data_IF_249709943736
#
_entry.id   IF_249709943736
#
_cell.length_a   1.000
_cell.length_b   1.000
_cell.length_c   1.000
_cell.angle_alpha   90.00
_cell.angle_beta   90.00
_cell.angle_gamma   90.00
#
_symmetry.space_group_name_H-M   'P 1'
#
loop_
_entity.id
_entity.type
_entity.pdbx_description
1 polymer ?
#
# COMPACT_ATOMS: atom_id res chain seq x y z
N UNK A 1 6.03 -46.50 -45.51
CA UNK A 1 5.22 -45.96 -44.99
C UNK A 1 5.87 -45.61 -43.62
N UNK A 2 6.36 -43.98 -43.18
CA UNK A 2 6.88 -44.12 -41.91
C UNK A 2 5.88 -43.11 -41.38
N UNK A 3 5.09 -43.23 -40.09
CA UNK A 3 3.73 -42.68 -39.81
C UNK A 3 4.51 -41.35 -38.70
N UNK A 4 4.39 -40.13 -39.35
CA UNK A 4 4.67 -39.28 -38.34
C UNK A 4 4.03 -39.05 -37.41
N UNK A 5 4.59 -39.42 -36.21
CA UNK A 5 3.72 -39.11 -34.95
C UNK A 5 4.30 -37.28 -34.27
N UNK A 6 3.20 -36.55 -34.61
CA UNK A 6 2.98 -34.56 -33.87
C UNK A 6 2.53 -35.22 -32.65
N UNK A 7 3.81 -34.94 -31.85
CA UNK A 7 3.40 -34.82 -30.57
C UNK A 7 2.88 -33.52 -30.07
N UNK A 8 1.86 -32.94 -29.77
CA UNK A 8 1.44 -31.48 -29.80
C UNK A 8 1.93 -31.55 -28.04
N UNK A 9 2.99 -30.56 -27.88
CA UNK A 9 3.15 -30.26 -26.69
C UNK A 9 2.19 -29.06 -26.13
N UNK A 10 1.13 -29.12 -25.03
CA UNK A 10 0.49 -28.35 -24.63
C UNK A 10 1.50 -27.12 -23.70
N UNK A 11 2.07 -26.01 -24.19
CA UNK A 11 2.32 -25.56 -23.25
C UNK A 11 1.59 -24.62 -22.12
N UNK A 12 1.45 -25.51 -20.99
CA UNK A 12 0.24 -24.78 -19.66
C UNK A 12 1.40 -23.74 -19.20
N UNK A 13 1.09 -22.61 -19.96
CA UNK A 13 1.10 -21.24 -19.23
C UNK A 13 0.23 -21.42 -18.05
N UNK A 14 0.92 -21.96 -17.19
CA UNK A 14 0.52 -21.50 -15.57
C UNK A 14 0.82 -19.75 -15.17
N UNK A 15 -0.58 -19.33 -15.33
CA UNK A 15 -0.89 -17.74 -14.90
C UNK A 15 -0.55 -17.80 -13.64
N UNK A 16 0.72 -17.70 -12.76
CA UNK A 16 0.85 -17.38 -11.45
C UNK A 16 -0.48 -16.65 -11.04
N UNK A 17 -1.37 -17.09 -10.28
CA UNK A 17 -2.26 -16.44 -9.96
C UNK A 17 -1.45 -15.34 -8.48
N UNK A 18 -1.35 -14.18 -8.76
CA UNK A 18 -0.82 -13.28 -7.67
C UNK A 18 -1.53 -13.42 -6.75
N UNK A 19 -1.18 -13.63 -5.27
CA UNK A 19 -2.37 -13.27 -4.09
C UNK A 19 -1.94 -11.90 -4.00
N UNK A 20 -3.65 -11.27 -3.85
CA UNK A 20 -3.47 -9.88 -3.61
C UNK A 20 -3.97 -9.38 -1.93
N UNK A 21 -2.53 -9.59 -1.13
CA UNK A 21 -2.63 -9.23 0.29
C UNK A 21 -1.99 -7.22 -0.45
N UNK A 22 -2.37 -7.02 0.75
CA UNK A 22 -2.40 -5.52 0.65
C UNK A 22 -1.44 -5.00 2.29
N UNK A 23 0.12 -5.21 2.17
CA UNK A 23 1.22 -4.25 1.16
C UNK A 23 0.82 -6.27 0.48
N UNK A 24 1.56 -5.82 -0.59
CA UNK A 24 1.92 -7.48 -1.63
C UNK A 24 2.92 -7.65 -1.33
N UNK A 25 3.24 -9.22 -1.56
CA UNK A 25 4.54 -9.91 -1.38
C UNK A 25 5.63 -8.92 -2.45
N UNK A 26 5.60 -8.34 -3.25
CA UNK A 26 6.53 -7.47 -4.19
C UNK A 26 6.78 -6.45 -3.32
N UNK A 27 5.84 -6.01 -2.39
CA UNK A 27 6.64 -4.46 -1.60
C UNK A 27 7.27 -5.08 -0.50
N UNK A 28 7.23 -6.19 -0.01
CA UNK A 28 8.73 -6.57 1.33
C UNK A 28 7.86 -5.75 2.35
N UNK A 29 6.55 -5.11 2.71
CA UNK A 29 6.27 -4.59 3.44
C UNK A 29 5.48 -5.46 4.69
N UNK A 30 5.89 -5.83 5.93
CA UNK A 30 5.23 -6.30 6.80
C UNK A 30 3.75 -6.14 7.34
N UNK A 31 3.84 -4.93 7.46
CA UNK A 31 2.17 -4.20 7.74
C UNK A 31 2.17 -2.67 7.49
N UNK A 32 0.73 -2.80 7.26
CA UNK A 32 0.14 -1.37 7.19
C UNK A 32 0.60 -0.73 8.70
N UNK A 33 0.38 0.49 9.24
CA UNK A 33 0.10 0.93 10.37
C UNK A 33 -0.46 2.09 10.53
N UNK A 34 -1.67 2.23 11.44
CA UNK A 34 -2.36 3.09 12.34
C UNK A 34 -2.34 3.29 13.46
N UNK A 35 -2.12 5.01 14.14
CA UNK A 35 -2.38 4.87 15.36
C UNK A 35 -3.26 5.61 16.12
N UNK A 36 -3.51 5.49 17.13
CA UNK A 36 -4.62 5.81 17.96
C UNK A 36 -4.35 7.82 18.05
N UNK A 37 -5.34 8.76 18.35
CA UNK A 37 -5.16 9.79 17.61
C UNK A 37 -4.58 10.50 19.04
N UNK A 38 -3.92 9.57 19.95
CA UNK A 38 -3.08 10.41 21.32
C UNK A 38 -1.84 10.06 21.12
N UNK A 39 -1.07 9.30 20.33
CA UNK A 39 -0.35 8.78 19.96
C UNK A 39 0.81 10.37 19.80
N UNK A 40 2.10 9.91 20.02
CA UNK A 40 3.15 11.11 19.67
C UNK A 40 2.77 11.23 18.07
N UNK A 41 3.41 11.83 17.35
CA UNK A 41 3.95 12.00 16.10
C UNK A 41 4.81 11.18 15.89
N UNK A 42 5.87 11.35 16.47
CA UNK A 42 7.25 10.86 16.48
C UNK A 42 7.28 9.34 16.55
N UNK A 43 6.47 8.62 16.67
CA UNK A 43 6.05 7.03 16.34
C UNK A 43 5.77 6.70 15.40
N UNK A 44 5.72 7.94 14.19
CA UNK A 44 5.89 7.83 12.55
C UNK A 44 4.43 7.41 11.78
N UNK A 45 3.42 8.46 12.67
CA UNK A 45 1.92 8.63 11.99
C UNK A 45 1.50 9.90 12.62
N UNK A 46 1.44 10.67 11.32
CA UNK A 46 0.94 12.29 11.03
C UNK A 46 0.02 12.57 11.54
N UNK A 47 -1.07 12.12 11.17
CA UNK A 47 -2.66 11.91 10.60
C UNK A 47 -3.70 10.89 11.50
N UNK A 48 -3.26 9.81 12.45
CA UNK A 48 -3.82 8.80 12.59
C UNK A 48 -5.13 7.81 11.87
N UNK A 49 -4.52 8.31 10.27
CA UNK A 49 -5.82 7.45 9.37
C UNK A 49 -4.91 7.09 8.36
N UNK A 50 -5.77 6.42 7.98
CA UNK A 50 -4.99 5.66 6.40
C UNK A 50 -6.42 5.02 5.64
N UNK A 51 -6.31 5.68 4.38
CA UNK A 51 -7.23 5.03 3.42
C UNK A 51 -6.71 4.09 2.21
N UNK A 52 -7.29 3.11 2.01
CA UNK A 52 -6.96 2.41 0.88
C UNK A 52 -8.04 2.04 -0.07
N UNK A 53 -8.08 2.17 -1.79
CA UNK A 53 -8.94 1.53 -2.86
C UNK A 53 -8.47 0.71 -3.28
N UNK A 54 -9.32 -0.12 -3.56
CA UNK A 54 -9.85 -1.38 -3.71
C UNK A 54 -10.81 -1.52 -5.34
N UNK A 55 -9.85 -1.65 -6.30
CA UNK A 55 -10.42 -1.95 -7.46
C UNK A 55 -10.63 -3.16 -7.86
N UNK A 56 -11.88 -3.92 -8.28
CA UNK A 56 -12.54 -4.99 -8.89
C UNK A 56 -12.96 -4.66 -10.09
N UNK A 57 -12.50 -5.49 -11.38
CA UNK A 57 -12.07 -5.29 -12.63
C UNK A 57 -13.79 -5.09 -13.27
N UNK A 58 -14.22 -4.42 -14.28
CA UNK A 58 -15.38 -4.50 -14.77
C UNK A 58 -16.52 -5.91 -14.82
N UNK A 59 -15.45 -6.74 -15.73
CA UNK A 59 -16.09 -8.29 -15.81
C UNK A 59 -16.07 -9.03 -14.73
N UNK A 60 -15.84 -8.91 -13.38
CA UNK A 60 -16.02 -9.26 -11.75
C UNK A 60 -17.38 -9.16 -11.67
N UNK A 61 -18.75 -10.14 -11.32
CA UNK A 61 -19.74 -9.66 -10.90
C UNK A 61 -20.09 -10.63 -9.45
N UNK A 62 -19.12 -11.24 -9.24
CA UNK A 62 -19.81 -12.15 -7.97
C UNK A 62 -19.63 -11.60 -6.84
N UNK A 63 -19.99 -11.77 -5.36
CA UNK A 63 -19.85 -11.14 -4.46
C UNK A 63 -18.45 -11.68 -4.08
N UNK A 64 -18.11 -10.68 -3.03
CA UNK A 64 -16.47 -10.31 -2.50
C UNK A 64 -16.16 -9.39 -1.37
N UNK A 65 -15.24 -9.98 -0.43
CA UNK A 65 -14.96 -9.27 0.72
C UNK A 65 -13.96 -9.04 0.80
N UNK A 66 -13.73 -7.95 2.04
CA UNK A 66 -12.40 -7.38 2.67
C UNK A 66 -12.14 -7.68 3.98
N UNK A 67 -11.29 -8.51 3.69
CA UNK A 67 -10.61 -9.35 5.16
C UNK A 67 -8.78 -8.31 6.31
N UNK A 68 -9.05 -8.12 6.59
CA UNK A 68 -8.33 -7.02 7.72
C UNK A 68 -7.88 -8.14 8.69
N UNK A 69 -6.19 -8.34 8.29
CA UNK A 69 -5.83 -9.21 9.49
C UNK A 69 -4.87 -8.54 10.65
N UNK A 70 -5.13 -8.55 11.72
CA UNK A 70 -5.09 -8.42 13.09
C UNK A 70 -5.76 -6.74 13.03
N UNK A 71 -7.18 -6.86 13.35
CA UNK A 71 -7.82 -5.24 13.20
C UNK A 71 -7.86 -4.49 14.88
N UNK A 72 -7.62 -5.61 15.53
CA UNK A 72 -7.90 -4.84 16.99
C UNK A 72 -5.75 -4.57 17.34
N UNK A 73 -6.07 -3.46 18.75
CA UNK A 73 -4.67 -2.95 18.87
C UNK A 73 -4.39 -3.93 20.32
N UNK A 74 -3.46 -4.83 20.01
CA UNK A 74 -3.27 -5.63 20.89
C UNK A 74 -2.30 -6.44 20.42
N UNK A 75 -1.76 -7.41 21.34
CA UNK A 75 -0.85 -8.60 21.01
C UNK A 75 0.35 -8.47 20.96
N UNK A 76 1.22 -9.07 20.02
CA UNK A 76 2.42 -9.09 19.90
C UNK A 76 3.16 -7.58 18.95
N UNK A 77 2.37 -7.98 17.66
CA UNK A 77 2.98 -7.23 16.81
C UNK A 77 2.85 -5.71 16.86
N UNK A 78 2.10 -5.30 17.85
CA UNK A 78 0.95 -4.29 17.79
C UNK A 78 2.07 -3.16 18.91
N UNK A 79 2.54 -2.06 18.29
CA UNK A 79 3.41 -1.02 19.35
C UNK A 79 2.60 -0.45 20.59
N UNK A 80 3.33 -0.99 21.60
CA UNK A 80 2.56 -0.26 22.58
C UNK A 80 2.84 0.86 23.49
N UNK A 81 2.18 1.57 24.03
CA UNK A 81 2.17 2.75 24.79
C UNK A 81 2.09 2.66 26.29
N UNK A 82 2.64 1.82 27.36
CA UNK A 82 2.28 1.74 28.20
C UNK A 82 1.02 0.20 28.23
N UNK A 83 0.06 0.57 28.33
CA UNK A 83 -0.97 -0.12 28.54
C UNK A 83 -1.89 -0.68 27.40
N UNK A 84 -2.54 -1.32 26.23
CA UNK A 84 -3.15 -0.94 25.44
C UNK A 84 -4.46 -0.52 25.64
N UNK A 85 -4.94 0.55 25.33
CA UNK A 85 -6.09 1.52 25.25
C UNK A 85 -6.93 2.09 24.00
N UNK A 86 -5.91 2.03 22.76
CA UNK A 86 -6.12 2.48 21.46
C UNK A 86 -7.46 1.58 21.10
N UNK A 87 -8.48 2.24 20.21
CA UNK A 87 -9.63 1.63 19.48
C UNK A 87 -9.72 2.48 18.24
N UNK A 88 -9.16 1.35 17.14
CA UNK A 88 -9.16 1.49 15.69
C UNK A 88 -10.74 1.66 14.80
N UNK A 89 -11.32 2.35 14.07
CA UNK A 89 -12.79 2.11 13.46
C UNK A 89 -12.12 1.96 11.73
N UNK A 90 -12.81 0.82 10.99
CA UNK A 90 -12.30 0.78 10.01
C UNK A 90 -13.58 0.40 9.34
N UNK A 91 -13.99 1.77 8.33
CA UNK A 91 -14.61 1.98 7.60
C UNK A 91 -14.72 1.99 5.91
N UNK A 92 -15.65 1.19 5.61
CA UNK A 92 -16.17 0.45 4.36
C UNK A 92 -17.28 1.59 3.20
N UNK A 93 -16.41 1.83 2.36
CA UNK A 93 -17.25 3.02 1.24
C UNK A 93 -17.48 2.61 -0.19
N UNK A 94 -18.56 2.74 -0.58
CA UNK A 94 -18.62 2.27 -1.90
C UNK A 94 -19.12 3.74 -2.83
N UNK A 95 -20.29 3.67 -3.76
CA UNK A 95 -20.82 4.30 -4.52
C UNK A 95 -20.58 5.54 -5.36
N UNK A 96 -21.32 6.04 -5.72
CA UNK A 96 -20.34 7.87 -6.53
C UNK A 96 -19.66 8.91 -5.38
N UNK A 97 -18.89 9.34 -6.06
CA UNK A 97 -17.70 9.74 -5.06
C UNK A 97 -16.93 9.32 -4.20
N UNK A 98 -16.77 8.12 -4.25
CA UNK A 98 -16.17 7.39 -3.38
C UNK A 98 -14.32 7.27 -3.91
N UNK A 99 -14.31 7.61 -5.16
CA UNK A 99 -12.57 8.13 -5.37
C UNK A 99 -12.74 9.45 -6.13
N UNK A 100 -13.80 9.44 -7.18
CA UNK A 100 -14.04 11.37 -7.94
C UNK A 100 -13.97 11.93 -7.10
N UNK A 101 -14.50 12.21 -5.64
CA UNK A 101 -13.72 12.85 -5.04
C UNK A 101 -12.70 13.33 -4.28
N UNK A 102 -12.03 14.67 -4.94
CA UNK A 102 -10.99 15.39 -4.29
C UNK A 102 -9.98 14.98 -2.98
N UNK A 103 -10.68 15.37 -1.78
CA UNK A 103 -10.65 15.60 -0.90
C UNK A 103 -10.39 13.81 -0.24
N UNK A 104 -11.21 12.84 -1.50
CA UNK A 104 -10.88 10.92 -0.94
C UNK A 104 -9.54 10.88 -1.00
N UNK A 105 -8.78 11.45 -1.97
CA UNK A 105 -7.20 11.15 -2.52
C UNK A 105 -6.13 11.98 -1.77
N UNK A 106 -6.71 13.02 -0.60
CA UNK A 106 -5.91 13.76 -0.27
C UNK A 106 -5.22 12.58 0.96
N UNK A 107 -3.84 13.37 1.64
CA UNK A 107 -3.19 12.87 2.19
C UNK A 107 -3.07 12.90 3.92
N UNK A 108 -4.57 13.65 3.77
CA UNK A 108 -4.70 14.08 5.64
C UNK A 108 -6.25 14.02 5.42
N UNK A 109 -6.93 13.18 6.25
CA UNK A 109 -8.49 13.17 6.57
C UNK A 109 -9.20 14.43 6.74
N UNK A 110 -9.03 15.72 5.79
CA UNK A 110 -9.49 16.72 5.36
C UNK A 110 -11.05 16.93 4.59
N UNK A 111 -11.45 17.61 4.86
CA UNK A 111 -12.77 18.02 4.07
C UNK A 111 -13.61 16.85 3.84
N UNK A 112 -14.28 16.54 2.77
CA UNK A 112 -14.71 15.08 2.04
C UNK A 112 -14.31 13.37 1.69
N UNK A 113 -13.41 13.39 3.10
CA UNK A 113 -12.22 12.32 2.79
C UNK A 113 -13.14 11.11 2.82
N UNK A 114 -14.59 11.19 3.57
CA UNK A 114 -15.08 10.06 3.95
C UNK A 114 -16.31 10.25 2.84
N UNK A 115 -16.13 10.43 1.59
CA UNK A 115 -17.23 10.54 0.15
C UNK A 115 -17.59 9.09 0.03
N UNK A 116 -18.45 9.03 -0.45
CA UNK A 116 -19.28 7.88 -1.37
C UNK A 116 -20.03 7.53 0.23
N UNK A 117 -21.18 6.07 -0.11
CA UNK A 117 -21.82 5.43 0.54
C UNK A 117 -21.08 4.67 1.71
N UNK A 118 -21.29 4.71 2.98
CA UNK A 118 -20.80 3.83 4.01
C UNK A 118 -21.30 2.75 3.96
N UNK A 119 -21.18 1.47 3.43
CA UNK A 119 -21.42 -0.07 3.61
C UNK A 119 -20.70 -1.31 4.68
N UNK A 120 -19.93 -0.41 4.72
CA UNK A 120 -19.97 -0.88 6.07
C UNK A 120 -18.78 -0.64 7.66
N UNK A 121 -19.23 -0.81 8.69
CA UNK A 121 -18.31 0.21 9.72
C UNK A 121 -18.14 -1.29 11.32
N UNK A 122 -16.90 -0.43 11.80
CA UNK A 122 -16.45 -1.68 12.60
C UNK A 122 -15.62 -1.11 13.67
N UNK A 123 -15.83 -0.96 14.81
CA UNK A 123 -14.53 -0.46 16.06
C UNK A 123 -14.12 -1.69 16.66
N UNK A 124 -12.52 -1.65 16.65
CA UNK A 124 -11.68 -2.52 17.50
C UNK A 124 -11.18 -2.36 18.39
N UNK A 125 -11.20 -2.81 19.66
CA UNK A 125 -10.05 -1.99 20.98
C UNK A 125 -9.07 -3.98 21.32
N UNK A 126 -8.49 -3.45 22.01
CA UNK A 126 -7.41 -4.74 22.74
C UNK A 126 -8.54 -6.16 22.42
N UNK A 127 -8.35 -6.87 22.03
CA UNK A 127 -9.26 -8.09 21.63
C UNK A 127 -8.17 -9.56 21.22
N UNK A 128 -7.75 -10.46 22.21
CA UNK A 128 -7.25 -11.37 22.05
C UNK A 128 -7.92 -12.14 20.63
N UNK A 129 -8.91 -12.16 20.69
CA UNK A 129 -9.57 -13.16 19.46
C UNK A 129 -9.15 -12.78 18.25
N UNK A 130 -8.55 -11.32 17.56
CA UNK A 130 -8.39 -10.70 16.61
C UNK A 130 -6.60 -11.02 16.53
N UNK A 131 -5.66 -10.87 17.83
CA UNK A 131 -4.64 -11.14 17.49
C UNK A 131 -3.73 -11.91 17.01
N UNK A 132 -3.27 -11.49 15.40
CA UNK A 132 -2.86 -12.87 14.55
C UNK A 132 -4.06 -13.31 13.54
N UNK A 133 -5.11 -12.96 13.88
CA UNK A 133 -7.10 -12.80 13.00
C UNK A 133 -7.46 -12.48 12.35
N UNK A 134 -8.10 -12.82 11.41
CA UNK A 134 -8.56 -12.03 10.43
C UNK A 134 -10.37 -12.14 10.53
N UNK A 135 -10.35 -10.82 10.59
CA UNK A 135 -11.72 -10.63 10.39
C UNK A 135 -12.26 -9.85 9.37
N UNK A 136 -13.71 -10.13 8.74
CA UNK A 136 -13.97 -9.97 7.63
C UNK A 136 -15.31 -9.20 6.98
N UNK A 137 -15.11 -8.01 6.53
CA UNK A 137 -16.78 -6.96 5.54
C UNK A 137 -16.85 -7.92 4.68
N UNK A 138 -18.21 -7.63 4.42
CA UNK A 138 -19.25 -8.17 3.38
C UNK A 138 -20.20 -9.31 3.38
N UNK A 139 -20.67 -9.89 2.79
CA UNK A 139 -20.06 -9.75 1.19
C UNK A 139 -20.90 -8.33 0.76
N UNK A 140 -19.64 -7.75 -0.30
CA UNK A 140 -19.91 -7.03 -1.44
C UNK A 140 -19.98 -7.24 -2.45
N UNK A 141 -21.50 -6.54 -3.26
CA UNK A 141 -21.75 -6.41 -4.69
C UNK A 141 -20.98 -5.46 -5.33
N UNK A 142 -19.87 -6.10 -6.62
CA UNK A 142 -19.63 -5.23 -7.22
C UNK A 142 -20.08 -3.97 -7.51
N UNK A 143 -21.38 -4.22 -8.21
CA UNK A 143 -22.41 -2.70 -8.49
C UNK A 143 -22.22 -1.63 -7.37
N UNK A 144 -22.20 -2.10 -6.22
CA UNK A 144 -21.97 -0.58 -5.08
C UNK A 144 -20.64 -0.28 -5.18
N UNK A 145 -20.13 -0.52 -6.07
CA UNK A 145 -18.81 0.73 -5.72
C UNK A 145 -18.43 1.24 -6.81
N UNK A 146 -18.18 2.64 -6.85
CA UNK A 146 -17.92 3.50 -8.00
C UNK A 146 -17.24 3.08 -9.43
N UNK A 147 -18.30 3.28 -10.40
CA UNK A 147 -17.32 2.65 -11.98
C UNK A 147 -16.37 4.18 -12.18
N UNK A 148 -15.48 3.82 -12.30
CA UNK A 148 -14.55 4.75 -13.18
C UNK A 148 -14.02 4.21 -14.44
N UNK A 149 -14.06 5.06 -15.56
CA UNK A 149 -14.30 4.94 -17.13
C UNK A 149 -12.41 4.39 -17.08
N UNK A 150 -11.66 5.34 -16.77
CA UNK A 150 -10.16 4.82 -17.34
C UNK A 150 -9.22 3.80 -16.45
N UNK A 151 -10.33 3.01 -15.07
CA UNK A 151 -9.99 2.36 -15.08
C UNK A 151 -10.30 0.59 -15.52
N UNK A 152 -11.64 1.01 -16.16
CA UNK A 152 -12.59 -0.12 -16.85
C UNK A 152 -12.96 -0.75 -14.99
N UNK A 153 -13.51 -0.27 -14.06
CA UNK A 153 -13.69 -1.28 -12.91
C UNK A 153 -14.45 -0.07 -12.24
N UNK A 154 -14.57 -1.11 -10.53
CA UNK A 154 -15.23 0.01 -10.05
C UNK A 154 -14.55 -0.53 -8.80
N UNK A 155 -14.47 0.80 -7.95
CA UNK A 155 -13.48 1.71 -6.91
C UNK A 155 -14.68 1.19 -5.23
N UNK A 156 -13.59 0.61 -4.60
CA UNK A 156 -14.32 1.08 -3.13
C UNK A 156 -13.32 1.45 -1.76
N UNK A 157 -13.39 2.15 -0.96
CA UNK A 157 -12.61 2.59 -0.37
C UNK A 157 -12.67 2.24 0.91
N UNK A 158 -11.75 2.06 1.27
CA UNK A 158 -11.36 1.45 3.39
C UNK A 158 -10.48 2.47 4.34
N UNK A 159 -11.22 2.98 4.95
CA UNK A 159 -10.68 3.91 5.73
C UNK A 159 -10.01 3.10 6.90
N UNK A 160 -8.69 3.03 8.12
CA UNK A 160 -8.51 2.72 9.46
C UNK A 160 -8.27 4.33 9.77
N UNK A 161 -8.84 4.29 11.10
CA UNK A 161 -8.76 5.57 11.89
C UNK A 161 -8.80 5.26 13.47
N UNK A 162 -7.29 5.62 14.02
CA UNK A 162 -7.22 6.10 15.44
C UNK A 162 -8.24 6.89 16.12
N UNK A 163 -9.61 6.29 16.49
CA UNK A 163 -10.50 7.72 17.28
C UNK A 163 -9.76 7.45 18.66
N UNK A 164 -8.76 6.73 19.84
CA UNK A 164 -8.74 6.36 20.64
C UNK A 164 -7.92 5.92 21.22
N UNK A 165 -7.01 6.08 22.30
CA UNK A 165 -5.44 6.15 22.69
C UNK A 165 -4.07 6.17 21.80
N UNK A 166 -3.04 5.56 22.31
CA UNK A 166 -1.81 6.10 22.26
C UNK A 166 -0.99 4.93 21.48
N UNK A 167 -1.58 3.73 21.06
CA UNK A 167 -0.91 2.76 20.65
C UNK A 167 -1.02 2.19 19.25
N UNK A 168 -0.03 1.85 18.90
CA UNK A 168 0.15 1.49 17.06
C UNK A 168 -0.61 0.49 16.58
N UNK A 169 -1.25 0.17 15.72
CA UNK A 169 -2.09 -0.93 15.08
C UNK A 169 -1.41 -1.53 13.85
N UNK A 170 -0.68 -2.60 13.53
CA UNK A 170 -0.50 -3.57 12.77
C UNK A 170 -1.12 -4.15 11.72
N UNK A 171 -1.53 -4.04 11.41
CA UNK A 171 -2.46 -4.34 9.98
C UNK A 171 -1.90 -4.72 8.34
N UNK A 172 -2.42 -5.82 7.90
CA UNK A 172 -2.84 -6.26 6.61
C UNK A 172 -4.07 -6.30 5.77
N UNK A 173 -4.54 -6.08 4.78
CA UNK A 173 -5.43 -6.09 4.42
C UNK A 173 -5.80 -7.36 2.99
N UNK A 174 -6.91 -7.84 2.56
CA UNK A 174 -6.54 -8.97 1.36
C UNK A 174 -8.17 -8.72 0.96
N UNK A 175 -8.28 -8.57 -0.43
CA UNK A 175 -9.10 -8.77 -1.35
C UNK A 175 -9.67 -9.96 -1.56
N UNK A 176 -10.99 -10.61 -0.85
CA UNK A 176 -11.18 -12.42 -1.29
C UNK A 176 -12.63 -12.13 -1.73
N UNK A 177 -12.09 -13.39 -2.88
CA UNK A 177 -13.61 -14.36 -2.69
C UNK A 177 -14.18 -14.94 -2.11
N UNK A 178 -13.96 -15.27 -1.43
CA UNK A 178 -14.19 -16.38 -0.04
C UNK A 178 -14.04 -15.39 1.25
N UNK A 179 -15.13 -15.52 1.99
CA UNK A 179 -15.20 -14.67 3.59
C UNK A 179 -14.51 -15.46 4.59
N UNK A 180 -13.85 -16.87 4.86
CA UNK A 180 -13.19 -17.51 5.42
C UNK A 180 -11.26 -17.78 5.04
N UNK A 181 -11.04 -17.81 3.94
CA UNK A 181 -9.79 -18.03 3.02
C UNK A 181 -9.45 -16.89 2.06
N UNK A 182 -8.06 -16.85 1.99
CA UNK A 182 -7.54 -15.70 1.37
C UNK A 182 -7.62 -15.87 -0.41
N UNK A 183 -8.45 -15.38 -1.12
CA UNK A 183 -8.57 -16.15 -2.56
C UNK A 183 -8.75 -14.99 -3.45
N UNK A 184 -7.70 -14.74 -4.24
CA UNK A 184 -7.60 -13.29 -5.18
C UNK A 184 -8.91 -13.36 -6.30
N UNK A 185 -9.40 -12.11 -6.05
CA UNK A 185 -9.71 -11.61 -7.75
C UNK A 185 -8.99 -11.68 -8.81
N UNK A 186 -9.21 -12.28 -9.74
CA UNK A 186 -8.37 -12.08 -10.63
C UNK A 186 -8.22 -10.61 -11.15
N UNK A 187 -7.46 -9.77 -11.70
CA UNK A 187 -6.99 -8.45 -12.26
C UNK A 187 -7.57 -7.69 -11.06
N UNK A 188 -8.43 -7.33 -10.29
CA UNK A 188 -7.98 -6.81 -9.05
C UNK A 188 -7.04 -6.36 -8.50
N UNK A 189 -7.25 -5.11 -7.84
CA UNK A 189 -5.60 -4.55 -7.74
C UNK A 189 -6.18 -3.41 -6.22
N UNK A 190 -5.20 -2.89 -5.62
CA UNK A 190 -5.36 -2.13 -4.58
C UNK A 190 -4.12 -0.77 -4.53
N UNK A 191 -4.88 0.03 -3.94
CA UNK A 191 -3.80 1.53 -4.38
C UNK A 191 -4.04 2.32 -2.89
N UNK A 192 -3.46 3.21 -2.73
CA UNK A 192 -3.05 4.36 -1.34
C UNK A 192 -2.85 5.95 -2.51
N UNK A 193 -3.05 6.79 -1.76
CA UNK A 193 -2.05 8.11 -1.99
C UNK A 193 -1.33 8.33 -1.07
N UNK A 194 -1.66 7.91 0.16
CA UNK A 194 -0.50 7.82 1.24
C UNK A 194 -0.03 6.52 1.64
N UNK A 195 0.82 6.26 2.25
CA UNK A 195 1.07 4.88 2.55
C UNK A 195 1.84 5.02 4.13
N UNK A 196 1.20 4.59 5.34
CA UNK A 196 1.71 4.43 6.41
C UNK A 196 2.17 2.87 6.79
N UNK A 197 3.33 2.61 7.05
CA UNK A 197 3.87 1.05 6.86
C UNK A 197 4.79 1.43 8.17
N UNK A 198 4.97 -0.01 8.07
CA UNK A 198 6.53 -0.51 9.36
C UNK A 198 7.06 -1.47 8.46
N UNK A 199 8.42 -1.13 8.33
CA UNK A 199 9.56 -1.48 8.11
C UNK A 199 9.87 -2.71 8.39
N UNK A 200 10.59 -4.06 7.85
CA UNK A 200 11.25 -4.72 8.71
C UNK A 200 12.37 -4.07 9.47
N UNK A 201 13.00 -5.13 10.32
CA UNK A 201 13.63 -4.41 11.88
C UNK A 201 15.50 -5.26 10.96
N UNK A 202 15.08 -6.18 9.84
CA UNK A 202 16.65 -6.19 9.47
C UNK A 202 16.95 -5.63 8.16
N UNK A 203 18.02 -5.26 8.16
CA UNK A 203 19.10 -4.29 7.07
C UNK A 203 19.26 -5.25 5.96
N UNK A 204 18.94 -6.15 5.63
CA UNK A 204 18.48 -7.15 4.30
C UNK A 204 17.66 -6.96 3.70
N UNK A 205 16.58 -6.31 4.74
CA UNK A 205 15.22 -6.30 3.68
C UNK A 205 14.99 -5.22 3.43
N UNK A 206 14.33 -4.99 1.75
CA UNK A 206 14.23 -3.45 1.39
C UNK A 206 12.64 -3.95 1.08
N UNK A 207 12.16 -2.07 1.45
CA UNK A 207 10.71 -2.48 0.99
C UNK A 207 10.65 -1.73 -0.20
N UNK A 208 9.78 -1.76 -0.90
CA UNK A 208 9.21 -1.41 -1.82
C UNK A 208 8.05 -0.73 -2.01
N UNK A 209 7.71 0.57 -2.61
CA UNK A 209 6.56 1.35 -2.98
C UNK A 209 6.53 1.75 -4.76
N UNK A 210 5.16 1.65 -5.03
CA UNK A 210 5.21 1.69 -6.76
C UNK A 210 4.31 3.03 -7.34
N UNK A 211 4.48 4.12 -7.04
CA UNK A 211 4.01 5.35 -7.13
C UNK A 211 4.09 5.48 -8.81
N UNK A 212 2.48 5.92 -9.55
CA UNK A 212 2.41 5.45 -10.69
C UNK A 212 2.79 6.54 -11.57
N UNK A 213 3.52 7.11 -12.72
CA UNK A 213 3.79 8.05 -13.18
C UNK A 213 2.49 8.56 -14.35
N UNK A 214 1.10 9.45 -14.19
CA UNK A 214 0.16 9.75 -14.92
C UNK A 214 0.92 10.56 -16.15
N UNK A 215 0.19 10.56 -17.17
CA UNK A 215 0.46 10.91 -18.82
C UNK A 215 0.38 12.90 -18.36
N UNK A 216 1.52 13.62 -18.89
CA UNK A 216 1.60 14.72 -18.58
C UNK A 216 1.28 15.29 -17.25
N UNK A 217 2.78 14.44 -16.54
CA UNK A 217 3.55 14.27 -15.11
C UNK A 217 4.68 14.92 -15.43
N UNK A 218 5.71 15.72 -15.05
CA UNK A 218 6.83 16.86 -15.45
C UNK A 218 7.28 16.39 -14.31
N UNK A 219 6.99 16.50 -13.33
CA UNK A 219 8.32 16.56 -11.83
C UNK A 219 7.26 15.71 -10.69
N UNK A 220 7.86 14.87 -9.84
CA UNK A 220 6.95 14.45 -8.94
C UNK A 220 7.81 14.99 -7.87
N UNK A 221 7.22 15.70 -6.44
CA UNK A 221 7.57 15.71 -5.23
C UNK A 221 6.84 14.59 -4.44
N UNK A 222 8.29 14.03 -3.49
CA UNK A 222 8.44 12.69 -2.53
C UNK A 222 8.62 13.33 -1.35
N UNK A 223 7.64 13.11 -0.23
CA UNK A 223 7.49 13.42 0.84
C UNK A 223 7.78 12.42 1.54
N UNK A 224 8.59 11.99 2.64
CA UNK A 224 8.37 11.53 3.75
C UNK A 224 8.36 11.79 5.26
N UNK A 225 8.29 11.30 6.13
CA UNK A 225 7.72 11.36 7.52
C UNK A 225 8.69 10.23 8.22
N UNK A 226 9.13 10.88 9.80
CA UNK A 226 10.09 10.04 10.04
C UNK A 226 10.15 8.84 9.99
N UNK A 227 11.64 8.76 8.95
CA UNK A 227 12.16 7.70 8.69
C UNK A 227 13.88 7.57 9.68
N UNK A 228 13.63 8.54 10.44
CA UNK A 228 15.31 9.09 11.49
C UNK A 228 16.25 8.86 10.98
N UNK A 229 16.16 9.34 9.74
CA UNK A 229 17.38 8.91 8.94
C UNK A 229 17.89 7.08 9.22
N UNK A 230 17.30 6.42 9.61
CA UNK A 230 17.72 4.78 9.36
C UNK A 230 18.13 4.42 8.52
N UNK A 231 18.03 4.97 7.42
CA UNK A 231 18.73 4.08 6.04
C UNK A 231 18.29 5.44 4.82
N UNK A 232 18.02 4.86 4.30
CA UNK A 232 18.15 5.19 2.36
C UNK A 232 16.93 5.20 1.29
N UNK A 233 16.61 6.36 0.96
CA UNK A 233 15.46 5.91 -0.12
C UNK A 233 16.22 6.04 -1.26
N UNK A 234 15.87 5.34 -2.18
CA UNK A 234 16.40 5.07 -3.79
C UNK A 234 15.57 5.21 -4.54
N UNK A 235 15.08 5.88 -5.36
CA UNK A 235 14.35 5.79 -6.60
C UNK A 235 15.01 4.65 -8.02
N UNK A 236 14.09 3.59 -8.51
CA UNK A 236 14.59 3.39 -9.32
C UNK A 236 13.25 3.52 -10.52
N UNK A 237 13.59 3.39 -11.54
CA UNK A 237 13.06 3.52 -12.88
C UNK A 237 13.18 2.65 -14.48
N UNK A 238 12.19 2.65 -15.10
CA UNK A 238 12.83 2.38 -16.27
C UNK A 238 13.73 3.34 -17.35
N UNK A 239 14.17 4.16 -16.50
CA UNK A 239 14.84 5.30 -16.73
C UNK A 239 16.32 5.65 -15.84
N UNK A 240 16.15 5.28 -14.61
CA UNK A 240 17.08 5.13 -13.61
C UNK A 240 17.74 4.34 -12.91
N UNK A 241 19.00 4.24 -12.66
CA UNK A 241 19.19 2.70 -12.19
C UNK A 241 19.38 2.72 -10.64
N UNK A 242 19.09 4.18 -9.92
CA UNK A 242 19.20 5.08 -8.87
C UNK A 242 19.70 5.89 -8.29
N UNK A 243 17.98 6.45 -7.65
CA UNK A 243 19.15 8.48 -6.98
C UNK A 243 18.54 8.15 -5.70
N UNK A 244 19.39 8.53 -4.72
CA UNK A 244 19.03 8.80 -3.76
C UNK A 244 17.89 10.17 -3.91
N UNK A 245 16.66 9.81 -2.59
CA UNK A 245 15.91 11.56 -2.42
C UNK A 245 16.68 11.75 -0.96
N UNK A 246 16.05 12.63 -0.08
CA UNK A 246 16.23 13.07 0.99
C UNK A 246 15.34 11.91 1.80
N UNK A 247 15.86 11.97 3.52
CA UNK A 247 15.29 11.05 4.24
C UNK A 247 14.78 12.07 5.45
N UNK A 248 13.92 12.06 5.87
CA UNK A 248 13.35 12.44 7.24
C UNK A 248 13.82 12.40 8.72
N UNK A 249 13.99 12.77 9.23
CA UNK A 249 14.47 12.58 10.73
C UNK A 249 13.29 12.59 11.41
N UNK A 250 13.08 11.94 12.79
CA UNK A 250 12.34 12.05 13.89
C UNK A 250 10.94 13.09 14.23
N UNK A 251 10.32 12.76 13.50
CA UNK A 251 9.10 13.39 13.89
C UNK A 251 9.24 15.26 12.82
N UNK A 252 9.75 14.33 11.84
CA UNK A 252 10.14 15.74 10.97
C UNK A 252 9.81 15.03 9.44
N UNK A 253 9.04 16.02 8.55
CA UNK A 253 8.73 15.78 6.88
C UNK A 253 10.29 16.54 6.11
N UNK A 254 10.70 15.28 5.39
CA UNK A 254 11.58 15.27 4.43
C UNK A 254 11.09 15.36 3.12
N UNK A 255 11.14 16.81 2.32
CA UNK A 255 10.78 16.56 0.68
C UNK A 255 12.08 16.92 -0.43
N UNK A 256 11.80 15.75 -1.67
CA UNK A 256 12.89 15.95 -2.37
C UNK A 256 12.10 15.94 -4.10
N UNK A 257 12.48 16.77 -4.65
CA UNK A 257 12.23 16.65 -6.48
C UNK A 257 12.43 15.96 -7.02
N UNK A 258 11.80 15.24 -7.79
CA UNK A 258 12.69 14.40 -9.42
C UNK A 258 11.83 14.91 -10.61
N UNK A 259 12.46 15.48 -11.63
CA UNK A 259 11.77 15.67 -13.03
C UNK A 259 11.49 14.48 -13.62
N UNK A 260 10.64 14.08 -13.91
CA UNK A 260 9.89 12.72 -14.92
C UNK A 260 10.47 12.81 -16.24
N UNK A 261 11.12 11.86 -16.64
CA UNK A 261 11.73 11.40 -17.90
C UNK A 261 10.45 10.70 -19.01
N UNK A 262 10.50 11.02 -20.36
CA UNK A 262 9.74 10.60 -21.38
C UNK A 262 9.30 9.35 -20.86
N UNK A 263 10.50 8.41 -20.75
CA UNK A 263 10.34 7.07 -20.66
C UNK A 263 9.47 6.05 -19.58
N UNK A 264 9.36 7.49 -18.59
CA UNK A 264 8.92 7.18 -16.96
C UNK A 264 7.50 6.97 -17.10
N UNK A 265 6.78 8.20 -18.25
CA UNK A 265 5.65 7.66 -18.09
C UNK A 265 4.74 6.80 -18.39
N UNK A 266 3.57 6.65 -17.09
CA UNK A 266 2.80 5.29 -17.68
C UNK A 266 3.79 3.93 -17.52
N UNK A 267 4.29 4.21 -16.53
CA UNK A 267 5.10 3.04 -15.78
C UNK A 267 5.41 3.57 -14.18
N UNK A 268 5.23 2.43 -12.94
CA UNK A 268 5.61 2.67 -11.90
C UNK A 268 6.78 2.98 -11.59
N UNK A 269 7.39 4.11 -10.53
CA UNK A 269 8.68 4.25 -10.01
C UNK A 269 8.76 3.01 -9.02
N UNK A 270 9.62 2.43 -8.57
CA UNK A 270 10.18 1.95 -7.64
C UNK A 270 11.38 2.52 -6.12
N UNK A 271 10.31 2.88 -5.60
CA UNK A 271 10.76 3.22 -4.12
C UNK A 271 11.59 2.44 -3.33
N UNK A 272 12.69 2.01 -2.68
CA UNK A 272 13.28 1.38 -2.31
C UNK A 272 13.84 2.01 -0.55
N UNK A 273 13.07 1.37 0.18
CA UNK A 273 13.58 1.62 1.44
C UNK A 273 14.48 0.85 1.94
N UNK A 274 15.61 1.19 2.23
CA UNK A 274 17.29 0.24 2.20
C UNK A 274 17.61 0.76 3.52
N UNK A 275 17.51 0.25 4.81
CA UNK A 275 17.97 -0.02 5.94
C UNK A 275 19.06 -0.28 6.03
N UNK A 276 19.60 1.34 7.05
CA UNK A 276 21.38 1.46 7.36
C UNK A 276 21.81 0.96 8.62
N UNK A 277 20.42 0.58 9.43
CA UNK A 277 21.22 0.37 10.85
C UNK A 277 19.77 -1.13 11.77
N UNK A 278 20.65 -2.21 11.72
CA UNK A 278 19.82 -3.25 11.87
C UNK A 278 19.19 -3.46 13.27
N UNK A 279 18.81 -2.40 13.77
CA UNK A 279 18.16 -2.19 15.40
C UNK A 279 17.39 -0.80 15.41
N UNK A 280 16.25 -0.56 15.06
CA UNK A 280 15.28 0.40 15.72
C UNK A 280 14.27 -0.10 15.62
N UNK A 281 13.72 0.74 17.47
CA UNK A 281 12.95 0.74 17.86
C UNK A 281 11.46 0.69 16.95
N UNK A 282 11.21 1.71 16.83
CA UNK A 282 10.32 2.30 15.91
C UNK A 282 10.53 2.14 14.39
N UNK A 283 10.21 1.28 13.22
CA UNK A 283 10.57 1.35 12.24
C UNK A 283 9.55 1.86 11.33
N UNK A 284 8.89 2.72 11.49
CA UNK A 284 7.47 3.50 10.52
C UNK A 284 7.77 4.37 9.78
N UNK A 285 7.00 4.53 8.62
CA UNK A 285 7.58 5.59 8.00
C UNK A 285 5.90 6.11 7.08
N UNK A 286 5.78 7.46 6.94
CA UNK A 286 4.71 7.92 6.05
C UNK A 286 5.51 8.42 5.05
N UNK A 287 4.68 7.83 3.37
CA UNK A 287 5.14 8.57 2.13
C UNK A 287 4.42 9.24 1.82
N UNK A 288 4.37 10.38 0.80
CA UNK A 288 3.17 10.62 -0.67
C UNK A 288 4.33 10.85 -1.65
N UNK A 289 3.59 11.32 -2.76
CA UNK A 289 4.07 11.21 -3.51
C UNK A 289 3.22 12.56 -4.62
N UNK A 290 3.47 13.82 -4.52
CA UNK A 290 2.30 14.76 -5.63
C UNK A 290 3.50 15.11 -6.68
N UNK A 291 2.60 15.44 -8.33
CA UNK A 291 3.04 16.41 -8.96
C UNK A 291 3.43 17.59 -9.34
N UNK A 292 3.69 17.95 -10.07
CA UNK A 292 4.10 19.56 -10.26
C UNK A 292 2.75 20.10 -10.02
N UNK A 293 1.22 20.12 -9.88
CA UNK A 293 0.07 20.32 -9.52
C UNK A 293 0.13 20.18 -8.13
N UNK A 294 0.79 19.49 -7.54
CA UNK A 294 0.41 19.31 -6.40
C UNK A 294 -0.73 18.28 -6.34
N UNK A 295 -0.94 17.55 -6.90
CA UNK A 295 -2.19 16.48 -6.94
C UNK A 295 -1.43 15.67 -6.48
N UNK A 296 -2.20 14.28 -5.71
CA UNK A 296 -1.37 13.08 -4.60
C UNK A 296 -1.58 11.89 -5.99
N UNK A 297 -0.21 11.43 -6.10
CA UNK A 297 -0.49 10.29 -6.97
C UNK A 297 -0.41 8.87 -6.26
N UNK A 298 -1.38 7.83 -7.15
CA UNK A 298 -1.57 6.75 -6.09
C UNK A 298 -0.12 5.49 -6.13
N UNK A 299 0.26 5.46 -5.55
CA UNK A 299 0.72 3.82 -5.01
C UNK A 299 0.31 2.42 -5.40
N UNK A 300 0.09 1.97 -6.58
CA UNK A 300 -0.32 0.58 -7.05
C UNK A 300 0.65 -0.38 -6.12
N UNK A 301 -0.40 -1.53 -5.08
CA UNK A 301 0.36 -2.60 -4.96
C UNK A 301 0.69 -3.99 -5.56
N UNK A 302 0.53 -3.36 -7.04
CA UNK A 302 0.68 -4.25 -7.97
C UNK A 302 0.92 -2.91 -9.11
N UNK A 303 2.30 -2.94 -9.52
CA UNK A 303 2.87 -1.67 -10.32
C UNK A 303 2.27 -1.96 -12.25
N UNK A 304 1.76 -0.67 -12.23
CA UNK A 304 1.14 -0.64 -13.42
C UNK A 304 1.96 -0.43 -14.40
N UNK A 305 2.13 -0.84 -15.78
CA UNK A 305 3.55 -0.62 -16.93
C UNK A 305 4.57 -1.56 -16.66
N UNK A 306 4.76 -1.97 -15.38
CA UNK A 306 5.73 -3.05 -15.00
C UNK A 306 6.89 -2.09 -14.07
N UNK A 307 7.22 -2.89 -13.35
CA UNK A 307 8.75 -1.97 -12.86
C UNK A 307 9.77 -2.80 -13.21
N UNK A 308 11.42 -1.68 -13.66
CA UNK A 308 12.30 -2.73 -14.57
C UNK A 308 12.45 -3.59 -13.05
N UNK A 309 12.88 -4.89 -13.56
CA UNK A 309 12.91 -5.75 -12.17
C UNK A 309 14.94 -5.38 -12.71
N UNK A 310 15.86 -4.26 -11.95
CA UNK A 310 17.44 -3.81 -12.32
C UNK A 310 17.73 -5.11 -12.03
N UNK A 311 18.28 -6.50 -12.49
CA UNK A 311 19.52 -7.47 -12.21
C UNK A 311 20.84 -6.67 -12.90
N UNK A 312 21.39 -5.59 -11.77
CA UNK A 312 22.19 -5.10 -11.81
C UNK A 312 23.21 -6.56 -11.39
N UNK A 313 24.30 -7.36 -11.93
CA UNK A 313 24.99 -7.72 -12.19
C UNK A 313 26.51 -6.99 -11.68
N UNK A 314 26.51 -7.14 -10.57
CA UNK A 314 27.90 -6.72 -9.88
C UNK A 314 29.11 -7.10 -10.30
N UNK A 315 29.13 -7.04 -11.62
CA UNK A 315 30.90 -7.64 -11.66
C UNK A 315 31.57 -7.13 -10.77
N UNK A 316 32.22 -8.16 -9.90
CA UNK A 316 33.65 -7.76 -9.22
C UNK A 316 34.68 -7.74 -9.65
N UNK A 317 35.53 -6.60 -10.53
CA UNK A 317 36.38 -6.66 -11.67
C UNK A 317 37.65 -6.91 -9.98
N UNK A 318 38.35 -7.67 -10.10
CA UNK A 318 39.37 -7.23 -9.13
C UNK A 318 40.25 -6.09 -9.40
N UNK A 319 41.22 -5.41 -8.52
CA UNK A 319 42.05 -4.68 -8.29
C UNK A 319 43.28 -5.74 -8.31
N UNK A 320 44.10 -6.11 -9.11
CA UNK A 320 45.42 -6.36 -8.83
C UNK A 320 46.36 -5.38 -8.39
#
# INVERSE_FOLDING_TARGET
>A
MVKQIYILILLVVSTLAYTQPVPNVEENIPYLMTFGHMAETSWGDDDFSQAFFFLIPQEYDQPFFIRVFDPDTGGAIDELAGEFNTRQVYEVYGGESVWTEVDARETSPLGNYKSGTLLASRAFAENPRYDNGWYTFGPFNPAQGEYVEMFKGRIFKIICEGVAGDDGNMYRYYLSTDADANRPIEGANAFAYEYSFRMHNDYEEVAHIYPYVEDGTISVKISNFDWDVDGNIVVISVARQGREVKVSGEDLWADDELRVLDEEIGTSFDFRFVKARPLVKNNNVVVNVRNQRGETMPFYTIPIGGVPKYRGEVEFVPID
#
